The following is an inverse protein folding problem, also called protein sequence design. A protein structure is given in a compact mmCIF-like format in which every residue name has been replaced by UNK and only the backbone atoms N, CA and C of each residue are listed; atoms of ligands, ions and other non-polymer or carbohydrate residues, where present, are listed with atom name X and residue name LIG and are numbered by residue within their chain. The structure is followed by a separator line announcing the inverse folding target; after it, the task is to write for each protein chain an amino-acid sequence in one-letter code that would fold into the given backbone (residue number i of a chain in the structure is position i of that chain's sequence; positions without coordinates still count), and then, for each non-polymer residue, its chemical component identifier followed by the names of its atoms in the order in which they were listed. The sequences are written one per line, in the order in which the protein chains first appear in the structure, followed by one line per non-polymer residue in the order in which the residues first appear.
data_IF_418081160419
#
_entry.id   IF_418081160419
#
_cell.length_a   1.000
_cell.length_b   1.000
_cell.length_c   1.000
_cell.angle_alpha   90.00
_cell.angle_beta   90.00
_cell.angle_gamma   90.00
#
_symmetry.space_group_name_H-M   'P 1'
#
loop_
_entity.id
_entity.type
_entity.pdbx_description
1 polymer ?
#
# COMPACT_ATOMS: atom_id res chain seq x y z
N UNK A 1 -16.18 -33.60 15.32
CA UNK A 1 -15.58 -32.42 14.99
C UNK A 1 -14.36 -31.74 15.66
N UNK A 2 -14.26 -32.29 17.21
CA UNK A 2 -12.68 -32.07 17.43
C UNK A 2 -11.56 -32.39 16.92
N UNK A 3 -11.51 -33.50 16.19
CA UNK A 3 -10.35 -34.41 15.49
C UNK A 3 -9.71 -33.60 15.08
N UNK A 4 -10.26 -33.10 14.02
CA UNK A 4 -10.08 -32.63 12.20
C UNK A 4 -9.19 -31.36 12.61
N UNK A 5 -9.95 -30.36 13.25
CA UNK A 5 -9.38 -28.81 13.86
C UNK A 5 -8.13 -29.23 14.87
N UNK A 6 -8.03 -30.08 15.59
CA UNK A 6 -6.66 -30.62 15.94
C UNK A 6 -5.91 -31.02 15.24
N UNK A 7 -5.94 -31.80 14.36
CA UNK A 7 -5.28 -32.92 13.19
C UNK A 7 -4.62 -31.45 12.27
N UNK A 8 -5.70 -30.63 11.67
CA UNK A 8 -4.79 -29.82 10.90
C UNK A 8 -4.07 -28.91 11.71
N UNK A 9 -4.38 -28.24 12.97
CA UNK A 9 -3.44 -27.58 13.59
C UNK A 9 -2.41 -28.19 14.08
N UNK A 10 -2.23 -29.58 14.01
CA UNK A 10 -1.05 -30.15 14.60
C UNK A 10 0.11 -30.39 13.00
N UNK A 11 -1.04 -30.47 11.70
CA UNK A 11 -0.09 -30.74 10.77
C UNK A 11 0.45 -29.02 10.38
N UNK A 12 -0.44 -28.16 10.46
CA UNK A 12 0.46 -26.40 9.82
C UNK A 12 1.05 -26.29 11.32
N UNK A 13 1.31 -26.43 12.08
CA UNK A 13 2.55 -26.22 13.28
C UNK A 13 3.82 -27.40 12.45
N UNK A 14 3.56 -27.92 12.13
CA UNK A 14 4.86 -29.27 12.08
C UNK A 14 5.38 -28.59 10.80
N UNK A 15 4.73 -27.91 9.60
CA UNK A 15 4.79 -27.82 8.14
C UNK A 15 5.93 -26.50 8.41
N UNK A 16 4.69 -25.68 9.48
CA UNK A 16 5.72 -24.27 9.62
C UNK A 16 6.80 -24.31 10.16
N UNK A 17 7.07 -25.15 11.52
CA UNK A 17 8.50 -25.72 11.91
C UNK A 17 9.64 -26.12 11.30
N UNK A 18 9.13 -26.86 10.45
CA UNK A 18 10.22 -27.36 9.08
C UNK A 18 10.97 -26.51 7.81
N UNK A 19 9.80 -26.19 7.79
CA UNK A 19 10.16 -25.44 6.24
C UNK A 19 10.18 -23.72 6.56
N UNK A 20 11.58 -23.12 6.09
CA UNK A 20 12.12 -22.12 5.32
C UNK A 20 11.20 -20.85 5.60
N UNK A 21 10.96 -20.67 6.85
CA UNK A 21 10.53 -19.18 6.39
C UNK A 21 10.97 -17.90 5.85
N UNK A 22 12.67 -18.39 5.35
CA UNK A 22 13.22 -17.83 4.33
C UNK A 22 12.36 -17.83 2.88
N UNK A 23 11.87 -18.97 2.90
CA UNK A 23 10.99 -18.79 1.35
C UNK A 23 9.27 -18.10 1.52
N UNK A 24 9.47 -17.60 2.59
CA UNK A 24 7.91 -17.26 2.70
C UNK A 24 8.36 -15.50 1.54
N UNK A 25 7.43 -15.47 0.56
CA UNK A 25 7.13 -14.00 -0.06
C UNK A 25 6.25 -13.07 0.70
N UNK A 26 6.43 -11.74 0.81
CA UNK A 26 5.71 -10.99 1.20
C UNK A 26 5.15 -9.81 0.63
N UNK A 27 4.99 -8.74 0.18
CA UNK A 27 4.54 -7.85 -0.62
C UNK A 27 3.68 -6.50 0.41
N UNK A 28 3.33 -5.11 -0.01
CA UNK A 28 2.76 -4.28 1.01
C UNK A 28 1.98 -3.35 0.19
N UNK A 29 0.76 -3.47 0.21
CA UNK A 29 0.58 -2.28 -0.56
C UNK A 29 -0.36 -1.55 0.60
N UNK A 30 -0.14 0.18 -0.18
CA UNK A 30 -0.33 0.80 1.26
C UNK A 30 -1.09 2.18 0.62
N UNK A 31 -2.18 2.53 1.31
CA UNK A 31 -3.15 3.38 0.36
C UNK A 31 -2.57 4.74 1.28
N UNK A 32 -2.99 6.26 0.41
CA UNK A 32 -3.05 7.18 0.95
C UNK A 32 -3.80 7.86 -0.09
N UNK A 33 -4.35 8.72 0.84
CA UNK A 33 -5.01 10.40 0.25
C UNK A 33 -4.26 11.16 0.16
N UNK A 34 -4.24 11.88 -1.47
CA UNK A 34 -3.61 13.16 -1.67
C UNK A 34 -4.50 14.51 -1.69
N UNK A 35 -4.27 14.97 -0.20
CA UNK A 35 -4.67 16.01 0.58
C UNK A 35 -3.60 17.61 0.27
N UNK A 36 -4.49 18.70 -0.12
CA UNK A 36 -3.49 19.96 0.43
C UNK A 36 -3.08 20.32 1.80
N UNK A 37 -1.96 21.22 1.75
CA UNK A 37 -1.84 21.64 2.58
C UNK A 37 -2.74 22.14 3.79
N UNK A 38 -3.96 22.44 3.51
CA UNK A 38 -4.74 22.76 4.19
C UNK A 38 -5.02 21.33 5.00
N UNK A 39 -4.91 19.99 4.68
CA UNK A 39 -5.54 19.06 4.36
C UNK A 39 -6.51 18.74 4.00
N UNK A 40 -7.67 19.25 3.49
CA UNK A 40 -8.42 19.18 2.61
C UNK A 40 -7.98 18.46 1.05
N UNK A 41 -9.11 17.25 1.25
CA UNK A 41 -8.81 16.17 -0.25
C UNK A 41 -8.54 16.60 -1.25
N UNK A 42 -6.94 16.39 -2.17
CA UNK A 42 -7.19 17.30 -3.31
C UNK A 42 -8.61 16.53 -4.33
N UNK A 43 -8.70 17.58 -5.48
CA UNK A 43 -9.34 17.35 -6.31
C UNK A 43 -8.52 17.25 -7.78
N UNK A 44 -7.37 17.49 -7.78
CA UNK A 44 -6.53 17.67 -8.78
C UNK A 44 -6.60 16.31 -9.59
N UNK A 45 -6.90 15.96 -10.95
CA UNK A 45 -6.55 14.68 -11.58
C UNK A 45 -4.95 14.07 -11.00
N UNK A 46 -5.04 12.76 -11.31
CA UNK A 46 -3.89 11.21 -11.42
C UNK A 46 -2.60 12.47 -11.90
N UNK A 47 -1.73 12.64 -11.13
CA UNK A 47 -0.59 13.50 -11.73
C UNK A 47 0.20 12.34 -12.59
N UNK A 48 0.54 13.30 -13.56
CA UNK A 48 0.75 12.94 -15.11
C UNK A 48 2.34 12.61 -15.02
N UNK A 49 3.42 12.72 -13.77
CA UNK A 49 4.27 12.13 -13.84
C UNK A 49 4.43 11.49 -13.33
N UNK A 50 3.44 10.40 -12.27
CA UNK A 50 3.22 8.95 -11.77
C UNK A 50 3.05 8.18 -13.02
N UNK A 51 2.93 8.52 -14.22
CA UNK A 51 2.05 7.45 -16.01
C UNK A 51 0.71 7.60 -15.15
N UNK A 52 0.15 6.22 -16.24
CA UNK A 52 -1.36 5.88 -16.10
C UNK A 52 -1.21 5.47 -14.98
N UNK A 53 -2.28 5.30 -13.82
CA UNK A 53 -2.73 4.75 -13.23
C UNK A 53 -3.36 3.37 -13.16
N UNK A 54 -3.69 3.16 -14.76
CA UNK A 54 -4.54 1.90 -15.08
C UNK A 54 -3.04 0.76 -15.36
N UNK A 55 -1.87 1.78 -15.98
CA UNK A 55 -0.66 0.69 -16.34
C UNK A 55 0.71 0.47 -15.78
N UNK A 56 0.67 1.66 -14.73
CA UNK A 56 1.62 1.40 -13.57
C UNK A 56 1.14 0.44 -12.56
N UNK A 57 2.25 -0.41 -12.46
CA UNK A 57 2.65 -1.92 -11.74
C UNK A 57 2.86 -1.23 -10.20
N UNK A 58 2.75 -0.08 -9.73
CA UNK A 58 3.61 -0.07 -8.38
C UNK A 58 2.52 1.66 -7.91
N UNK A 59 1.92 2.03 -8.74
CA UNK A 59 1.27 2.94 -8.16
C UNK A 59 -0.27 3.40 -9.13
N UNK A 60 -0.86 3.08 -8.39
CA UNK A 60 -1.85 3.41 -9.23
C UNK A 60 -3.64 4.23 -8.13
N UNK A 61 -4.38 4.26 -8.69
CA UNK A 61 -5.99 4.43 -7.91
C UNK A 61 -6.68 3.56 -7.47
N UNK A 62 -7.37 4.29 -6.31
CA UNK A 62 -8.03 2.69 -5.72
C UNK A 62 -9.76 3.60 -6.14
N UNK A 63 -10.40 3.79 -4.72
CA UNK A 63 -11.39 4.28 -5.22
C UNK A 63 -12.00 5.58 -5.26
N UNK A 64 -10.87 6.80 -5.59
CA UNK A 64 -10.88 7.99 -6.08
C UNK A 64 -9.53 8.03 -6.49
N UNK A 65 -9.50 9.14 -7.49
CA UNK A 65 -8.43 9.86 -8.13
C UNK A 65 -7.20 10.37 -6.67
N UNK A 66 -8.01 10.45 -5.74
CA UNK A 66 -7.05 11.19 -4.92
C UNK A 66 -6.18 10.01 -3.84
N UNK A 67 -7.36 9.35 -3.97
CA UNK A 67 -6.77 7.68 -3.84
C UNK A 67 -5.52 7.11 -3.91
N UNK A 68 -4.04 7.54 -4.14
CA UNK A 68 -3.07 6.58 -4.27
C UNK A 68 -2.54 5.15 -3.94
N UNK A 69 -2.56 4.31 -4.48
CA UNK A 69 -2.30 3.01 -3.96
C UNK A 69 -0.88 2.48 -4.31
N UNK A 70 0.20 2.51 -3.35
CA UNK A 70 1.21 1.80 -3.51
C UNK A 70 1.96 0.63 -3.16
N UNK A 71 2.28 -0.28 -4.18
CA UNK A 71 2.47 -1.42 -4.55
C UNK A 71 3.48 -1.86 -4.61
N UNK A 72 4.26 -2.89 -3.16
CA UNK A 72 5.68 -3.31 -4.15
C UNK A 72 5.64 -4.33 -4.37
N UNK A 73 7.01 -4.72 -5.06
CA UNK A 73 7.22 -6.34 -5.62
C UNK A 73 7.09 -7.08 -4.59
N UNK A 74 7.01 -8.52 -4.94
CA UNK A 74 7.42 -9.56 -3.50
C UNK A 74 8.72 -9.34 -3.44
N UNK A 75 8.86 -9.75 -2.12
CA UNK A 75 10.10 -9.92 -1.47
C UNK A 75 10.16 -10.60 -0.64
N UNK A 76 11.05 -11.38 -0.09
CA UNK A 76 11.87 -12.64 0.35
C UNK A 76 11.78 -11.96 1.82
N UNK A 77 12.44 -10.42 1.87
CA UNK A 77 12.92 -10.13 3.59
C UNK A 77 12.14 -8.66 3.64
N UNK A 78 11.90 -8.80 5.19
CA UNK A 78 11.06 -7.47 5.67
C UNK A 78 11.94 -6.11 5.53
N UNK A 79 13.10 -6.45 5.11
CA UNK A 79 13.57 -4.68 4.91
C UNK A 79 13.82 -4.43 3.54
N UNK A 80 14.07 -5.89 2.47
CA UNK A 80 13.36 -5.78 1.02
C UNK A 80 12.21 -4.99 0.68
N UNK A 81 11.43 -6.02 1.31
CA UNK A 81 9.82 -4.85 1.37
C UNK A 81 10.04 -3.95 1.36
N UNK A 82 10.01 -3.48 3.09
CA UNK A 82 10.44 -1.87 3.30
C UNK A 82 10.94 -1.06 2.37
N UNK A 83 12.40 -1.28 1.99
CA UNK A 83 12.76 -0.16 0.88
C UNK A 83 11.88 -0.11 0.03
N UNK A 84 11.43 -1.29 -0.73
CA UNK A 84 11.06 -0.67 -2.19
C UNK A 84 9.40 0.00 -1.52
N UNK A 85 9.37 -0.01 -1.01
CA UNK A 85 7.39 0.80 -0.44
C UNK A 85 7.97 2.40 -0.01
N UNK A 86 9.77 2.39 0.58
CA UNK A 86 10.10 3.52 0.70
C UNK A 86 10.57 4.14 -0.61
N UNK A 87 10.80 3.43 -1.52
CA UNK A 87 11.62 3.73 -2.76
C UNK A 87 10.53 4.31 -3.26
N UNK A 88 9.13 3.67 -3.90
CA UNK A 88 8.02 4.13 -3.86
C UNK A 88 7.29 5.27 -3.37
N UNK A 89 7.49 5.25 -2.57
CA UNK A 89 7.29 6.43 -1.62
C UNK A 89 7.43 7.98 -2.10
N UNK A 90 9.04 7.65 -2.12
CA UNK A 90 9.98 8.74 -2.08
C UNK A 90 9.63 9.34 -3.66
N UNK A 91 9.02 8.38 -4.71
CA UNK A 91 8.81 8.45 -5.84
C UNK A 91 7.48 9.47 -6.15
N UNK A 92 7.08 8.77 -5.45
CA UNK A 92 5.74 9.33 -5.62
C UNK A 92 5.46 11.08 -4.89
N UNK A 93 6.08 11.10 -3.70
CA UNK A 93 5.81 12.35 -3.04
C UNK A 93 6.94 13.17 -4.15
N UNK A 94 7.86 12.85 -4.78
CA UNK A 94 9.00 13.91 -5.81
C UNK A 94 7.95 14.33 -7.32
N UNK A 95 6.50 13.44 -6.90
CA UNK A 95 5.78 13.43 -8.61
C UNK A 95 4.44 13.90 -8.02
N UNK A 96 4.01 14.33 -7.45
CA UNK A 96 2.38 14.52 -6.71
C UNK A 96 2.68 16.56 -6.62
N UNK A 97 1.70 17.16 -7.14
CA UNK A 97 1.87 18.31 -7.02
C UNK A 97 2.57 18.74 -5.65
N UNK A 98 3.22 20.46 -5.98
CA UNK A 98 3.83 20.92 -5.21
C UNK A 98 3.29 21.19 -3.59
N UNK A 99 1.77 21.42 -3.79
CA UNK A 99 1.19 21.31 -2.79
C UNK A 99 0.43 20.56 -2.14
N UNK A 100 0.49 19.81 -2.79
CA UNK A 100 0.23 17.79 -1.85
C UNK A 100 1.02 17.40 -1.00
N UNK A 101 0.29 16.64 -0.24
CA UNK A 101 0.84 15.60 0.35
C UNK A 101 0.02 14.20 0.86
N UNK A 102 0.44 13.16 1.22
CA UNK A 102 0.03 11.89 1.48
C UNK A 102 -0.80 12.16 2.87
N UNK A 103 -1.99 11.95 2.87
CA UNK A 103 -2.26 11.89 4.22
C UNK A 103 -1.96 10.58 5.09
N UNK A 104 -1.51 10.61 6.22
CA UNK A 104 -0.32 9.49 6.77
C UNK A 104 -1.81 8.82 8.02
N UNK A 105 -2.59 8.77 8.35
CA UNK A 105 -3.79 8.57 8.88
C UNK A 105 -4.69 7.81 8.58
N UNK A 106 -4.74 6.67 8.96
CA UNK A 106 -6.28 5.99 8.82
C UNK A 106 -7.50 6.66 8.59
N UNK A 107 -7.64 7.73 9.49
CA UNK A 107 -8.72 8.17 9.66
C UNK A 107 -9.19 9.32 8.37
N UNK A 108 -10.26 9.56 8.16
CA UNK A 108 -10.57 10.39 6.62
C UNK A 108 -9.95 11.65 6.84
N UNK A 109 -9.71 12.34 5.93
CA UNK A 109 -9.34 13.78 5.91
C UNK A 109 -10.13 14.81 5.91
N UNK A 110 -10.64 15.83 6.11
CA UNK A 110 -11.47 16.83 6.45
C UNK A 110 -12.27 16.77 5.26
N UNK A 111 -13.55 16.65 5.15
CA UNK A 111 -14.05 16.66 3.89
C UNK A 111 -15.11 17.93 3.88
N UNK A 112 -15.40 18.80 2.87
CA UNK A 112 -16.54 19.33 3.07
C UNK A 112 -17.96 18.80 2.81
N UNK A 113 -18.67 19.39 2.64
CA UNK A 113 -20.08 19.32 2.22
C UNK A 113 -20.19 19.17 0.85
N UNK A 114 -19.52 19.83 0.03
CA UNK A 114 -19.33 19.81 -1.18
C UNK A 114 -18.20 18.38 -1.98
N UNK A 115 -18.01 17.66 -0.91
CA UNK A 115 -16.86 16.61 -1.93
C UNK A 115 -17.61 15.60 -1.86
#
# INVERSE_FOLDING_TARGET
MGNQFSESLTRYQLTVFEDDWGALQRGIEKESLRVKSDGHISRSPHPKALGSALTNPYITTDFSEALLELITPVSQTIDGCLQELDNIHRYTLQNIEDEEILWATSMPCPLSADT
#
